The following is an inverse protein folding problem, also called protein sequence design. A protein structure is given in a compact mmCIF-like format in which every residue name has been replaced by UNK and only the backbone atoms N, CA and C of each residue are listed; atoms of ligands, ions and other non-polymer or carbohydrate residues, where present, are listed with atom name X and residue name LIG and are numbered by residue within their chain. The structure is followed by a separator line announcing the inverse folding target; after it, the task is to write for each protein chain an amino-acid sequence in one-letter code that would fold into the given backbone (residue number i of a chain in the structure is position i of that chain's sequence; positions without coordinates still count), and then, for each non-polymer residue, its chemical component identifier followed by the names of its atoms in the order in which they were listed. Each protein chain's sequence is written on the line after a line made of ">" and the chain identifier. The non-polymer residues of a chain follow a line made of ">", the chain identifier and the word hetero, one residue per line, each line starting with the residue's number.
data_IF_808557005665
#
_entry.id   IF_808557005665
#
_cell.length_a   1.000
_cell.length_b   1.000
_cell.length_c   1.000
_cell.angle_alpha   90.00
_cell.angle_beta   90.00
_cell.angle_gamma   90.00
#
_symmetry.space_group_name_H-M   'P 1'
#
loop_
_entity.id
_entity.type
_entity.pdbx_description
1 polymer ?
#
# COMPACT_ATOMS: atom_id res chain seq x y z
N UNK A 1 -71.90 11.61 41.83
CA UNK A 1 -71.35 10.38 42.32
C UNK A 1 -70.17 10.58 41.59
N UNK A 2 -69.71 11.34 41.08
CA UNK A 2 -68.45 10.96 39.89
C UNK A 2 -67.14 11.79 40.18
N UNK A 3 -66.47 11.57 41.17
CA UNK A 3 -65.43 12.14 41.79
C UNK A 3 -64.29 11.26 41.73
N UNK A 4 -64.84 10.18 41.99
CA UNK A 4 -63.94 9.17 42.04
C UNK A 4 -63.13 8.49 40.38
N UNK A 5 -64.20 8.93 39.18
CA UNK A 5 -63.50 8.29 38.05
C UNK A 5 -61.98 9.15 37.65
N UNK A 6 -62.46 10.34 37.91
CA UNK A 6 -60.65 11.13 37.47
C UNK A 6 -59.95 10.87 38.12
N UNK A 7 -59.90 9.70 39.49
CA UNK A 7 -58.40 9.62 39.53
C UNK A 7 -58.01 7.90 39.25
N UNK A 8 -58.84 7.84 39.13
CA UNK A 8 -58.64 5.78 38.42
C UNK A 8 -58.06 6.23 37.04
N UNK A 9 -58.87 7.53 35.96
CA UNK A 9 -58.28 7.17 34.83
C UNK A 9 -56.66 8.25 34.94
N UNK A 10 -56.27 9.29 36.05
CA UNK A 10 -55.05 9.24 35.87
C UNK A 10 -54.14 8.74 36.77
N UNK A 11 -54.50 7.52 37.50
CA UNK A 11 -53.28 6.67 37.53
C UNK A 11 -53.10 5.29 36.50
N UNK A 12 -54.37 5.30 35.64
CA UNK A 12 -53.57 4.19 34.38
C UNK A 12 -53.08 5.65 33.31
N UNK A 13 -53.19 6.89 32.75
CA UNK A 13 -52.12 7.56 32.39
C UNK A 13 -50.40 7.62 32.86
N UNK A 14 -50.27 7.62 34.33
CA UNK A 14 -48.82 7.41 34.99
C UNK A 14 -48.21 5.96 34.45
N UNK A 15 -48.99 5.17 34.69
CA UNK A 15 -48.42 3.80 34.41
C UNK A 15 -47.53 3.41 32.78
N UNK A 16 -48.60 4.22 31.71
CA UNK A 16 -47.90 4.02 30.50
C UNK A 16 -47.00 4.80 30.58
N UNK A 17 -46.37 5.97 30.99
CA UNK A 17 -45.33 6.38 30.83
C UNK A 17 -44.05 6.34 31.66
N UNK A 18 -44.28 4.98 32.65
CA UNK A 18 -43.00 4.26 33.25
C UNK A 18 -42.67 3.27 32.79
N UNK A 19 -43.35 2.39 31.34
CA UNK A 19 -43.09 1.39 30.71
C UNK A 19 -42.57 1.58 29.89
N UNK A 20 -42.77 3.07 29.31
CA UNK A 20 -41.93 2.94 28.23
C UNK A 20 -40.36 3.67 28.27
N UNK A 21 -39.83 3.37 29.61
CA UNK A 21 -38.50 4.18 29.61
C UNK A 21 -37.76 2.57 30.53
N UNK A 22 -38.31 1.36 30.61
CA UNK A 22 -37.62 0.47 31.28
C UNK A 22 -37.03 -0.94 30.39
N UNK A 23 -38.01 -0.76 28.83
CA UNK A 23 -37.42 -1.64 28.59
C UNK A 23 -36.59 -1.08 26.54
N UNK A 24 -36.55 -0.08 26.47
CA UNK A 24 -35.87 1.02 25.20
C UNK A 24 -34.33 0.68 25.65
N UNK A 25 -33.40 -0.41 26.01
CA UNK A 25 -32.13 0.32 25.47
C UNK A 25 -31.80 1.79 24.70
N UNK A 26 -31.67 2.42 25.63
CA UNK A 26 -32.06 4.42 25.29
C UNK A 26 -31.50 4.37 24.43
N UNK A 27 -32.22 4.64 22.99
CA UNK A 27 -31.70 3.95 21.62
C UNK A 27 -30.94 5.49 21.18
N UNK A 28 -30.89 6.40 21.73
CA UNK A 28 -29.60 7.94 21.95
C UNK A 28 -28.17 7.14 21.85
N UNK A 29 -28.49 6.00 22.80
CA UNK A 29 -26.79 5.89 22.97
C UNK A 29 -26.71 5.06 22.03
N UNK A 30 -27.11 3.63 21.49
CA UNK A 30 -26.74 3.20 20.15
C UNK A 30 -26.63 4.42 19.20
N UNK A 31 -27.42 5.47 19.09
CA UNK A 31 -27.41 6.41 17.43
C UNK A 31 -25.79 6.89 17.48
N UNK A 32 -25.74 7.70 18.88
CA UNK A 32 -24.00 8.49 19.20
C UNK A 32 -23.21 7.34 19.20
N UNK A 33 -23.23 6.41 19.05
CA UNK A 33 -21.74 5.48 19.48
C UNK A 33 -21.95 4.94 17.62
N UNK A 34 -22.92 4.54 16.92
CA UNK A 34 -23.03 4.43 15.69
C UNK A 34 -22.19 5.53 14.93
N UNK A 35 -22.79 6.40 15.01
CA UNK A 35 -22.25 7.68 14.50
C UNK A 35 -20.90 7.93 14.70
N UNK A 36 -20.33 7.60 15.29
CA UNK A 36 -18.74 8.19 15.85
C UNK A 36 -18.24 6.63 15.56
N UNK A 37 -18.63 5.28 15.54
CA UNK A 37 -17.96 4.20 14.89
C UNK A 37 -17.86 4.89 13.28
N UNK A 38 -19.16 4.91 12.65
CA UNK A 38 -18.89 5.01 11.39
C UNK A 38 -17.96 6.21 10.46
N UNK A 39 -18.32 7.07 11.28
CA UNK A 39 -16.95 8.20 11.11
C UNK A 39 -15.55 7.82 11.00
N UNK A 40 -15.52 7.18 12.37
CA UNK A 40 -13.96 6.59 12.32
C UNK A 40 -13.85 5.79 11.12
N UNK A 41 -14.71 4.63 10.89
CA UNK A 41 -14.42 3.99 9.38
C UNK A 41 -14.59 4.34 8.34
N UNK A 42 -15.18 5.47 8.26
CA UNK A 42 -15.38 6.64 6.69
C UNK A 42 -13.53 7.05 7.04
N UNK A 43 -12.94 7.35 7.82
CA UNK A 43 -11.95 8.23 7.74
C UNK A 43 -10.77 7.11 7.57
N UNK A 44 -10.96 5.85 8.53
CA UNK A 44 -10.17 4.83 7.96
C UNK A 44 -10.31 4.46 6.05
N UNK A 45 -11.33 4.22 5.49
CA UNK A 45 -11.65 4.11 4.22
C UNK A 45 -10.91 5.07 3.40
N UNK A 46 -10.88 6.61 3.69
CA UNK A 46 -10.43 7.79 3.45
C UNK A 46 -8.63 7.35 3.18
N UNK A 47 -7.88 6.96 4.64
CA UNK A 47 -6.72 6.83 4.99
C UNK A 47 -6.44 5.51 3.97
N UNK A 48 -7.02 4.41 4.13
CA UNK A 48 -7.00 3.18 3.14
C UNK A 48 -6.73 3.22 1.48
N UNK A 49 -7.62 4.48 1.04
CA UNK A 49 -7.75 4.94 -0.42
C UNK A 49 -6.67 5.84 -0.67
N UNK A 50 -5.95 6.55 0.07
CA UNK A 50 -5.12 7.84 0.16
C UNK A 50 -3.58 7.13 0.07
N UNK A 51 -3.67 6.28 0.96
CA UNK A 51 -2.01 5.85 1.01
C UNK A 51 -1.81 4.81 0.09
N UNK A 52 -0.78 5.37 -1.31
CA UNK A 52 -0.33 4.58 -1.86
C UNK A 52 1.20 3.90 -1.30
N UNK A 53 1.21 2.46 -1.68
CA UNK A 53 1.99 1.97 -1.24
C UNK A 53 2.51 1.28 -2.80
N UNK A 54 3.61 1.93 -3.25
CA UNK A 54 4.49 1.16 -4.14
C UNK A 54 5.35 -0.13 -3.82
N UNK A 55 5.24 -1.27 -4.07
CA UNK A 55 5.64 -2.13 -3.80
C UNK A 55 6.74 -2.08 -4.75
N UNK A 56 8.18 -1.84 -3.79
CA UNK A 56 9.47 -2.00 -4.50
C UNK A 56 10.12 -3.05 -4.03
N UNK A 57 11.49 -3.60 -4.79
CA UNK A 57 12.28 -4.42 -4.73
C UNK A 57 13.68 -3.75 -4.71
N UNK A 58 14.65 -4.26 -3.67
CA UNK A 58 16.17 -3.64 -4.04
C UNK A 58 17.09 -5.13 -4.60
N UNK A 59 17.71 -4.54 -5.46
CA UNK A 59 18.36 -5.05 -5.92
C UNK A 59 19.84 -4.53 -6.70
N UNK A 60 21.07 -5.03 -6.45
CA UNK A 60 22.16 -4.97 -6.79
C UNK A 60 22.90 -5.18 -8.11
N UNK A 61 23.53 -3.83 -8.43
CA UNK A 61 24.14 -4.52 -9.90
C UNK A 61 25.23 -3.99 -9.98
N UNK A 62 25.87 -4.10 -11.23
CA UNK A 62 27.17 -3.79 -11.62
C UNK A 62 26.54 -3.09 -13.00
N UNK A 63 27.13 -1.90 -13.06
CA UNK A 63 27.78 -0.96 -14.73
C UNK A 63 28.51 -1.57 -15.71
N UNK A 64 28.01 -1.93 -16.54
CA UNK A 64 28.72 -2.55 -17.67
C UNK A 64 29.30 -1.63 -19.01
N UNK A 65 29.92 -2.46 -19.86
CA UNK A 65 30.83 -1.47 -20.93
C UNK A 65 29.91 -0.79 -22.09
N UNK A 66 28.93 -1.41 -22.06
CA UNK A 66 27.94 -1.06 -23.08
C UNK A 66 26.66 0.09 -22.39
N UNK A 67 27.25 0.59 -21.35
CA UNK A 67 26.37 1.36 -20.91
C UNK A 67 24.72 0.85 -20.28
N UNK A 68 24.87 -0.79 -20.32
CA UNK A 68 24.49 -1.72 -19.31
C UNK A 68 24.44 -1.72 -17.82
N UNK A 69 23.04 -2.07 -17.23
CA UNK A 69 23.31 -2.50 -15.72
C UNK A 69 22.93 -3.66 -15.51
N UNK A 70 23.87 -4.58 -15.11
CA UNK A 70 23.40 -5.98 -14.66
C UNK A 70 22.88 -5.87 -13.31
N UNK A 71 21.69 -6.10 -13.09
CA UNK A 71 21.22 -6.01 -11.48
C UNK A 71 20.84 -7.75 -11.39
N UNK A 72 21.44 -7.56 -10.11
CA UNK A 72 20.95 -9.50 -9.53
C UNK A 72 20.01 -9.17 -8.70
N UNK A 73 18.51 -9.83 -8.98
CA UNK A 73 17.66 -9.57 -8.62
C UNK A 73 17.45 -11.04 -7.90
N UNK A 74 16.49 -11.06 -6.33
CA UNK A 74 16.27 -12.24 -6.07
C UNK A 74 15.40 -13.47 -6.86
N UNK A 75 15.69 -14.40 -6.96
CA UNK A 75 14.67 -15.46 -7.47
C UNK A 75 13.12 -15.62 -7.53
N UNK A 76 13.12 -15.50 -6.13
CA UNK A 76 11.73 -15.16 -5.69
C UNK A 76 10.56 -14.40 -6.25
N UNK A 77 11.26 -13.34 -7.02
CA UNK A 77 10.45 -12.33 -8.12
C UNK A 77 10.38 -12.36 -9.20
N UNK A 78 10.81 -13.62 -9.70
CA UNK A 78 11.00 -13.82 -11.37
C UNK A 78 9.58 -13.39 -12.04
N UNK A 79 8.60 -14.09 -11.31
CA UNK A 79 7.02 -14.49 -11.72
C UNK A 79 6.94 -12.93 -11.79
N UNK A 80 7.24 -11.72 -11.35
CA UNK A 80 6.91 -10.51 -11.74
C UNK A 80 7.67 -9.75 -12.75
N UNK A 81 8.53 -10.34 -13.24
CA UNK A 81 9.30 -9.55 -14.66
C UNK A 81 8.27 -9.86 -15.96
N UNK A 82 7.11 -10.43 -16.03
CA UNK A 82 6.66 -10.88 -17.13
C UNK A 82 6.34 -9.33 -18.13
N UNK A 83 5.79 -8.45 -17.16
CA UNK A 83 5.45 -6.76 -17.73
C UNK A 83 6.64 -6.29 -17.75
N UNK A 84 6.74 -5.24 -18.27
CA UNK A 84 8.20 -4.09 -18.14
C UNK A 84 7.87 -3.03 -16.88
N UNK A 85 8.64 -3.34 -16.16
CA UNK A 85 9.18 -2.82 -15.04
C UNK A 85 10.12 -1.49 -15.17
N UNK A 86 9.85 -0.51 -14.02
CA UNK A 86 10.35 0.32 -14.26
C UNK A 86 11.40 0.36 -12.72
N UNK A 87 13.11 0.34 -12.99
CA UNK A 87 13.89 0.32 -11.63
C UNK A 87 13.98 1.90 -11.89
N UNK A 88 14.36 2.16 -10.73
CA UNK A 88 15.28 3.74 -9.85
C UNK A 88 16.36 3.30 -9.76
N UNK A 89 17.55 3.92 -10.53
CA UNK A 89 18.65 3.38 -10.51
C UNK A 89 19.51 4.73 -9.30
N UNK A 90 20.12 3.69 -8.77
CA UNK A 90 21.42 4.96 -7.92
C UNK A 90 22.87 4.72 -8.19
N UNK A 91 23.84 5.36 -8.36
CA UNK A 91 24.97 4.41 -8.68
C UNK A 91 26.09 4.99 -7.39
N UNK A 92 26.87 4.17 -7.16
CA UNK A 92 27.79 4.54 -6.22
C UNK A 92 28.94 6.07 -6.42
N UNK A 93 28.83 6.59 -5.52
CA UNK A 93 29.53 7.94 -5.11
C UNK A 93 28.22 9.03 -5.92
N UNK A 94 27.20 8.56 -6.22
CA UNK A 94 25.75 9.59 -6.38
C UNK A 94 25.66 10.27 -4.80
N UNK A 95 25.54 11.47 -4.95
CA UNK A 95 24.69 12.12 -3.63
C UNK A 95 23.59 11.79 -3.42
N UNK A 96 23.82 11.13 -1.65
CA UNK A 96 21.89 10.96 -1.68
C UNK A 96 21.14 12.14 -1.73
N UNK A 97 21.11 13.33 -2.21
CA UNK A 97 19.87 14.46 -2.48
C UNK A 97 19.64 14.30 -3.78
N UNK A 98 20.67 13.61 -4.68
CA UNK A 98 20.66 13.95 -6.31
C UNK A 98 19.56 12.62 -6.86
N UNK A 99 18.55 13.06 -7.89
CA UNK A 99 17.48 12.16 -8.03
C UNK A 99 17.94 10.92 -9.18
N UNK A 100 17.39 9.98 -8.52
CA UNK A 100 17.51 8.73 -8.88
C UNK A 100 17.08 8.59 -10.72
N UNK A 101 17.77 7.79 -11.27
CA UNK A 101 18.26 7.74 -12.61
C UNK A 101 16.71 6.81 -12.59
N UNK A 102 15.69 7.00 -13.77
CA UNK A 102 14.45 6.30 -13.74
C UNK A 102 14.66 5.38 -15.25
N UNK A 103 15.11 4.03 -15.38
CA UNK A 103 15.06 3.17 -15.90
C UNK A 103 14.21 2.36 -16.65
N UNK A 104 13.89 1.74 -17.72
CA UNK A 104 13.05 0.41 -17.83
C UNK A 104 13.95 -0.64 -18.03
N UNK A 105 13.44 -1.67 -17.28
CA UNK A 105 13.93 -3.24 -17.66
C UNK A 105 13.47 -3.56 -19.21
N UNK A 106 14.97 -3.54 -19.46
CA UNK A 106 14.83 -4.17 -21.28
C UNK A 106 14.99 -5.62 -21.09
N UNK A 107 15.32 -6.33 -20.68
CA UNK A 107 15.42 -7.79 -20.53
C UNK A 107 15.52 -8.08 -19.35
N UNK A 108 15.34 -9.42 -18.98
CA UNK A 108 15.85 -10.20 -17.83
C UNK A 108 16.39 -12.02 -18.49
N UNK A 109 16.97 -12.58 -17.69
CA UNK A 109 17.06 -14.11 -17.97
C UNK A 109 16.67 -14.55 -17.10
N UNK A 110 16.28 -15.41 -16.87
CA UNK A 110 15.71 -16.54 -16.04
C UNK A 110 16.53 -17.99 -15.76
N UNK A 111 18.13 -17.73 -15.87
CA UNK A 111 19.33 -18.36 -15.68
C UNK A 111 19.56 -18.36 -14.30
N UNK A 112 18.83 -19.08 -13.43
CA UNK A 112 19.60 -19.12 -11.67
C UNK A 112 20.92 -19.00 -11.35
N UNK A 113 21.27 -17.78 -10.73
CA UNK A 113 22.67 -17.85 -10.40
C UNK A 113 22.75 -17.62 -8.96
N UNK A 114 23.13 -18.79 -8.55
CA UNK A 114 23.70 -18.34 -6.87
C UNK A 114 24.90 -17.81 -6.70
N UNK A 115 24.53 -16.99 -5.35
CA UNK A 115 25.61 -16.01 -4.88
C UNK A 115 25.80 -16.17 -3.32
N UNK A 116 26.25 -16.33 -2.84
CA UNK A 116 26.95 -16.72 -1.53
C UNK A 116 25.21 -17.39 -0.57
N UNK A 117 25.21 -18.30 -1.55
CA UNK A 117 24.25 -19.61 -1.34
C UNK A 117 23.12 -18.54 -1.33
N UNK A 118 22.54 -18.05 -1.78
CA UNK A 118 21.04 -17.29 -2.23
C UNK A 118 20.73 -17.22 -3.95
N UNK A 119 19.95 -17.47 -3.73
CA UNK A 119 19.07 -17.49 -5.54
C UNK A 119 19.09 -16.38 -6.19
N UNK A 120 19.34 -16.31 -7.28
CA UNK A 120 19.15 -14.54 -7.94
C UNK A 120 19.10 -15.07 -9.69
N UNK A 121 18.40 -14.31 -9.96
CA UNK A 121 18.74 -13.87 -11.73
C UNK A 121 18.87 -12.33 -12.14
N UNK A 122 19.27 -12.16 -13.18
CA UNK A 122 19.94 -10.99 -14.03
C UNK A 122 18.89 -10.37 -14.78
N UNK A 123 18.48 -9.22 -13.86
CA UNK A 123 18.05 -8.24 -15.03
C UNK A 123 18.83 -7.28 -15.75
N UNK A 124 18.22 -6.81 -16.86
CA UNK A 124 19.33 -5.47 -17.67
C UNK A 124 18.65 -4.78 -17.55
N UNK A 125 19.09 -3.34 -17.38
CA UNK A 125 18.47 -2.19 -17.58
C UNK A 125 19.33 -1.25 -18.45
N UNK A 126 19.14 -0.31 -19.14
CA UNK A 126 20.03 0.73 -20.33
C UNK A 126 19.89 2.04 -19.66
N UNK A 127 21.11 2.26 -18.93
CA UNK A 127 21.29 3.63 -18.59
C UNK A 127 21.31 4.71 -19.75
N UNK A 128 20.31 5.74 -20.07
CA UNK A 128 20.78 6.38 -20.82
C UNK A 128 21.80 7.49 -20.16
N UNK A 129 23.04 7.64 -20.20
CA UNK A 129 24.21 8.25 -20.29
C UNK A 129 23.44 9.94 -20.60
N UNK A 130 23.26 10.76 -19.43
CA UNK A 130 22.82 12.31 -20.13
C UNK A 130 24.01 13.38 -20.03
N UNK A 131 25.26 12.58 -21.05
CA UNK A 131 26.43 13.24 -20.94
C UNK A 131 27.47 12.96 -19.80
N UNK A 132 27.19 12.34 -19.05
CA UNK A 132 28.31 12.28 -17.57
C UNK A 132 28.68 10.49 -18.11
N UNK A 133 29.81 10.24 -18.76
CA UNK A 133 30.41 9.10 -18.50
C UNK A 133 30.48 8.13 -17.50
N UNK A 134 29.59 7.06 -17.41
CA UNK A 134 29.39 6.47 -15.99
C UNK A 134 30.96 4.97 -15.99
N UNK A 135 31.42 4.99 -15.26
CA UNK A 135 32.93 4.11 -15.77
C UNK A 135 32.05 3.00 -15.34
N UNK A 136 32.62 1.94 -16.20
CA UNK A 136 32.20 0.19 -15.99
C UNK A 136 32.82 -0.18 -14.59
N UNK A 137 32.07 -0.74 -14.31
CA UNK A 137 32.28 -1.53 -13.06
C UNK A 137 31.93 -1.12 -11.65
N UNK A 138 31.29 -0.36 -11.89
CA UNK A 138 30.89 0.91 -10.47
C UNK A 138 29.33 0.12 -10.09
N UNK A 139 29.63 -0.50 -8.79
CA UNK A 139 28.29 -0.86 -8.26
C UNK A 139 27.23 0.36 -8.36
N UNK A 140 26.13 -0.49 -8.79
CA UNK A 140 24.53 0.38 -8.50
C UNK A 140 23.66 -0.55 -7.78
N UNK A 141 22.65 0.26 -7.24
CA UNK A 141 21.50 -0.09 -6.22
C UNK A 141 20.14 0.16 -7.21
N UNK A 142 19.38 -0.66 -7.49
CA UNK A 142 18.02 -0.37 -8.07
C UNK A 142 16.67 -0.77 -7.24
N UNK A 143 16.02 0.46 -6.71
CA UNK A 143 14.59 -0.25 -6.33
C UNK A 143 13.91 -0.28 -8.01
N UNK A 144 13.55 -1.78 -8.23
CA UNK A 144 11.93 -1.88 -8.99
C UNK A 144 10.93 -1.76 -8.87
N UNK A 145 10.27 -1.05 -9.27
CA UNK A 145 8.92 -0.62 -8.67
C UNK A 145 7.79 -1.87 -9.53
N UNK A 146 7.28 -2.76 -8.83
CA UNK A 146 6.65 -3.64 -9.08
C UNK A 146 5.37 -2.91 -9.62
N UNK A 147 4.25 -2.16 -8.36
CA UNK A 147 3.38 -1.87 -8.89
C UNK A 147 2.97 -0.50 -8.12
N UNK A 148 2.83 0.67 -8.67
CA UNK A 148 1.86 1.85 -8.18
C UNK A 148 0.77 1.47 -7.75
N UNK A 149 -0.35 0.51 -7.55
CA UNK A 149 -1.12 0.31 -7.53
C UNK A 149 -1.87 0.69 -5.89
N UNK A 150 -2.94 1.12 -5.52
CA UNK A 150 -3.41 1.37 -4.53
C UNK A 150 -3.72 -0.04 -3.41
N UNK A 151 -3.35 -0.17 -2.11
CA UNK A 151 -3.58 -1.33 -1.15
C UNK A 151 -5.32 -1.27 -1.48
N UNK A 152 -6.40 -0.59 -2.14
CA UNK A 152 -7.77 -0.91 -2.93
C UNK A 152 -8.01 -1.61 -4.03
N UNK A 153 -6.56 -1.26 -4.60
CA UNK A 153 -6.63 -1.50 -6.15
C UNK A 153 -5.78 -3.23 -6.25
N UNK A 154 -4.97 -3.45 -5.28
CA UNK A 154 -4.68 -4.86 -5.25
C UNK A 154 -5.54 -5.78 -4.57
N UNK A 155 -6.54 -4.80 -3.38
CA UNK A 155 -7.71 -6.08 -2.83
C UNK A 155 -8.98 -6.57 -3.37
N UNK A 156 -9.08 -5.58 -4.21
CA UNK A 156 -10.42 -5.51 -5.02
C UNK A 156 -10.28 -5.76 -6.49
N UNK A 157 -9.23 -6.14 -7.03
CA UNK A 157 -9.04 -6.31 -8.60
C UNK A 157 -9.04 -7.71 -8.35
N UNK A 158 -9.34 -8.63 -8.56
CA UNK A 158 -8.90 -10.40 -8.94
C UNK A 158 -9.03 -10.23 -11.07
#
# INVERSE_FOLDING_TARGET
>A
MDSNKNDIDNIELRSEKVRHIIGQVPPALVRTGTMVITLVVIALAVAFYTIRYPITIEAQGKVMRNESVELLVPYKYLYLFDEPRMARLTLEGQDNDAAPVVCPITSHSENLLIVDGNHYFTAKTSIRSNGKKVQPGLKASAKITISDKTLWQQVFRK
#
